data_IF_271338539587
#
_entry.id   IF_271338539587
#
_cell.length_a   1.000
_cell.length_b   1.000
_cell.length_c   1.000
_cell.angle_alpha   90.00
_cell.angle_beta   90.00
_cell.angle_gamma   90.00
#
_symmetry.space_group_name_H-M   'P 1'
#
loop_
_entity.id
_entity.type
_entity.pdbx_description
1 polymer ?
#
# COMPACT_ATOMS: atom_id res chain seq x y z
N UNK A 1 -0.48 -17.90 23.31
CA UNK A 1 -0.85 -16.53 22.85
C UNK A 1 -2.39 -16.48 22.35
N UNK A 2 -2.87 -15.75 21.87
CA UNK A 2 -3.95 -15.63 21.19
C UNK A 2 -3.80 -15.30 19.92
N UNK A 3 -2.57 -14.90 19.49
CA UNK A 3 -2.23 -15.26 18.31
C UNK A 3 -1.76 -16.37 17.28
N UNK A 4 -2.11 -17.88 18.25
CA UNK A 4 -1.74 -18.85 17.82
C UNK A 4 -2.71 -19.65 18.42
N UNK A 5 -3.10 -21.05 17.21
CA UNK A 5 -3.63 -22.12 18.08
C UNK A 5 -3.18 -22.14 19.50
N UNK A 6 -4.10 -22.16 20.52
CA UNK A 6 -4.61 -22.66 21.49
C UNK A 6 -5.12 -24.28 21.66
N UNK A 7 -4.65 -24.83 23.08
CA UNK A 7 -4.45 -26.22 23.41
C UNK A 7 -5.96 -26.55 23.64
N UNK A 8 -7.25 -26.84 23.22
CA UNK A 8 -7.94 -27.26 23.06
C UNK A 8 -8.77 -28.40 24.17
N UNK A 9 -7.41 -28.75 24.62
CA UNK A 9 -7.67 -29.82 26.03
C UNK A 9 -8.35 -29.31 27.23
N UNK A 10 -7.91 -27.98 27.56
CA UNK A 10 -8.45 -27.26 28.97
C UNK A 10 -7.91 -26.54 28.98
N UNK A 11 -8.07 -25.14 29.62
CA UNK A 11 -7.63 -23.56 30.13
C UNK A 11 -7.03 -22.85 29.40
N UNK A 12 -7.35 -22.72 28.08
CA UNK A 12 -7.52 -21.98 27.29
C UNK A 12 -8.66 -21.67 26.45
N UNK A 13 -10.28 -21.81 27.37
CA UNK A 13 -11.69 -21.73 26.69
C UNK A 13 -11.58 -20.48 27.02
N UNK A 14 -12.84 -19.93 26.05
CA UNK A 14 -13.27 -18.35 26.57
C UNK A 14 -14.36 -19.01 28.10
N UNK A 15 -14.11 -18.19 28.53
CA UNK A 15 -14.80 -18.04 29.98
C UNK A 15 -16.12 -17.91 29.63
N UNK A 16 -16.71 -17.65 28.64
CA UNK A 16 -18.37 -17.06 28.64
C UNK A 16 -18.43 -15.57 29.34
N UNK A 17 -17.35 -14.93 29.70
CA UNK A 17 -17.93 -13.22 30.02
C UNK A 17 -17.04 -12.82 29.37
N UNK A 18 -18.20 -11.39 28.64
CA UNK A 18 -17.48 -10.60 27.96
C UNK A 18 -16.44 -9.58 28.28
N UNK A 19 -15.83 -8.89 27.33
CA UNK A 19 -15.01 -7.73 27.59
C UNK A 19 -16.04 -6.37 28.12
N UNK A 20 -15.54 -6.00 29.22
CA UNK A 20 -16.52 -4.70 29.78
C UNK A 20 -16.68 -3.62 28.41
N UNK A 21 -17.44 -2.87 28.09
CA UNK A 21 -17.95 -2.09 27.15
C UNK A 21 -17.25 -0.79 27.42
N UNK A 22 -16.80 -0.49 29.15
CA UNK A 22 -15.47 0.27 29.47
C UNK A 22 -13.99 0.34 28.74
N UNK A 23 -13.64 -1.17 27.86
CA UNK A 23 -12.46 -1.34 27.50
C UNK A 23 -12.41 -1.27 25.94
N UNK A 24 -13.85 -1.12 25.45
CA UNK A 24 -13.87 -0.91 24.02
C UNK A 24 -13.56 0.77 23.25
N UNK A 25 -12.40 0.16 22.54
CA UNK A 25 -11.66 1.78 22.56
C UNK A 25 -13.20 2.72 21.58
N UNK A 26 -12.55 3.90 22.26
CA UNK A 26 -13.83 4.80 22.18
C UNK A 26 -12.87 5.90 22.78
N UNK A 27 -13.61 7.36 21.32
CA UNK A 27 -13.37 8.82 22.25
C UNK A 27 -14.37 9.57 21.45
N UNK A 28 -14.40 10.50 22.14
CA UNK A 28 -15.10 11.71 22.53
C UNK A 28 -15.27 13.16 22.07
N UNK A 29 -15.68 14.07 21.11
CA UNK A 29 -14.90 15.59 21.42
C UNK A 29 -13.54 15.75 21.50
N UNK A 30 -12.68 15.11 20.99
CA UNK A 30 -10.94 15.11 21.55
C UNK A 30 -10.94 16.70 21.19
N UNK A 31 -9.71 17.33 22.04
CA UNK A 31 -8.99 18.62 21.87
C UNK A 31 -8.57 18.81 20.32
N UNK A 32 -7.48 17.97 20.57
CA UNK A 32 -7.30 17.43 18.85
C UNK A 32 -8.21 18.08 17.82
N UNK A 33 -9.68 17.97 17.56
CA UNK A 33 -10.66 18.25 16.89
C UNK A 33 -11.12 16.93 15.73
N UNK A 34 -9.88 16.06 15.93
CA UNK A 34 -10.27 14.86 15.09
C UNK A 34 -10.27 13.51 15.57
N UNK A 35 -11.13 12.57 15.15
CA UNK A 35 -10.72 10.81 15.23
C UNK A 35 -10.44 10.29 13.51
N UNK A 36 -9.69 10.03 13.48
CA UNK A 36 -8.77 8.91 12.79
C UNK A 36 -8.73 7.57 12.64
N UNK A 37 -9.51 6.33 11.88
CA UNK A 37 -8.76 5.09 11.62
C UNK A 37 -8.55 4.80 10.10
N UNK A 38 -7.66 3.83 10.39
CA UNK A 38 -7.08 3.48 9.42
C UNK A 38 -6.92 1.58 9.46
N UNK A 39 -7.37 0.90 9.48
CA UNK A 39 -7.40 -0.43 10.46
C UNK A 39 -5.91 -0.60 10.99
N UNK A 40 -5.51 0.19 11.55
CA UNK A 40 -4.50 0.28 12.54
C UNK A 40 -4.99 0.19 13.70
N UNK A 41 -3.61 -0.18 15.08
CA UNK A 41 -3.86 -0.51 15.84
C UNK A 41 -4.87 0.85 17.20
N UNK A 42 -5.59 0.70 17.18
CA UNK A 42 -6.78 1.84 18.21
C UNK A 42 -6.06 2.49 19.11
N UNK A 43 -5.37 2.09 19.91
CA UNK A 43 -5.09 2.08 21.66
C UNK A 43 -3.41 1.62 21.75
N UNK A 44 -2.61 1.22 20.75
CA UNK A 44 -1.34 0.79 21.12
C UNK A 44 -0.99 -0.61 21.69
N UNK A 45 -2.22 -1.83 21.42
CA UNK A 45 -2.05 -2.99 22.27
C UNK A 45 -1.01 -3.58 21.41
N UNK A 46 0.02 -3.61 20.77
CA UNK A 46 0.97 -4.09 19.61
C UNK A 46 2.25 -3.08 19.66
N UNK A 47 2.25 -2.08 20.21
CA UNK A 47 3.18 -0.84 19.72
C UNK A 47 4.83 -1.36 20.75
N UNK A 48 4.52 -2.33 21.29
CA UNK A 48 5.84 -2.58 22.05
C UNK A 48 6.30 -4.22 21.78
N UNK A 49 5.27 -4.73 20.88
CA UNK A 49 5.43 -6.19 20.33
C UNK A 49 5.38 -7.06 21.18
N UNK A 50 4.29 -6.74 22.37
CA UNK A 50 3.72 -7.75 23.39
C UNK A 50 2.53 -7.51 22.95
N UNK A 51 2.24 -8.78 22.91
CA UNK A 51 0.30 -9.07 22.67
C UNK A 51 -0.55 -9.58 23.47
N UNK A 52 -0.17 -9.38 24.76
CA UNK A 52 -0.59 -9.60 25.88
C UNK A 52 -0.13 -8.15 26.91
N UNK A 53 -0.16 -6.85 26.34
CA UNK A 53 0.08 -6.10 27.01
C UNK A 53 -1.26 -5.36 27.25
N UNK A 54 -1.12 -5.03 28.49
CA UNK A 54 -2.55 -5.10 29.24
C UNK A 54 -3.33 -6.36 30.30
N UNK A 55 -2.64 -7.25 30.00
CA UNK A 55 -2.73 -8.67 30.55
C UNK A 55 -2.21 -8.85 31.39
N UNK A 56 -2.79 -8.78 32.98
CA UNK A 56 -2.08 -9.51 34.57
C UNK A 56 -2.84 -10.49 34.89
N UNK A 57 -2.02 -11.63 35.19
CA UNK A 57 -2.20 -12.96 35.16
C UNK A 57 -2.36 -13.03 36.99
N UNK A 58 -2.20 -11.68 37.68
CA UNK A 58 -2.58 -11.57 39.18
C UNK A 58 -3.42 -10.91 38.98
N UNK A 59 -4.11 -10.02 38.16
CA UNK A 59 -5.27 -8.99 38.16
C UNK A 59 -6.02 -9.38 37.12
N UNK A 60 -6.84 -10.56 37.22
CA UNK A 60 -7.45 -10.70 35.78
C UNK A 60 -8.99 -9.93 36.18
N UNK A 61 -9.03 -9.65 36.55
CA UNK A 61 -10.40 -8.27 36.56
C UNK A 61 -9.93 -6.81 35.93
N UNK A 62 -8.97 -7.02 34.88
CA UNK A 62 -8.37 -5.70 34.44
C UNK A 62 -7.88 -6.04 33.37
N UNK A 63 -7.64 -7.61 32.86
CA UNK A 63 -7.49 -7.67 31.23
C UNK A 63 -7.69 -7.58 30.42
N UNK A 64 -7.16 -7.05 29.46
CA UNK A 64 -7.69 -6.52 28.11
C UNK A 64 -6.80 -7.17 27.40
N UNK A 65 -7.62 -7.51 26.25
CA UNK A 65 -7.09 -8.08 25.14
C UNK A 65 -8.06 -7.89 23.72
N UNK A 66 -7.70 -7.00 22.88
CA UNK A 66 -8.54 -6.70 21.79
C UNK A 66 -8.24 -7.47 20.60
N UNK A 67 -6.56 -7.93 20.30
CA UNK A 67 -6.25 -8.44 18.96
C UNK A 67 -5.02 -8.19 19.02
N UNK A 68 -4.42 -9.04 18.10
CA UNK A 68 -2.76 -8.79 17.73
C UNK A 68 -2.33 -8.91 15.85
N UNK A 69 -3.15 -8.61 15.45
CA UNK A 69 -2.60 -8.06 13.99
C UNK A 69 -3.54 -6.88 14.07
N UNK A 70 -2.98 -5.88 12.80
CA UNK A 70 -3.66 -4.84 12.73
C UNK A 70 -2.63 -4.27 11.64
N UNK A 71 -3.46 -3.32 10.97
CA UNK A 71 -2.28 -2.64 9.65
C UNK A 71 -1.23 -1.45 10.35
N UNK A 72 -0.13 -1.96 9.78
CA UNK A 72 0.69 -1.02 9.89
C UNK A 72 0.74 0.60 10.14
N UNK A 73 0.36 0.90 9.72
CA UNK A 73 -0.78 2.16 10.43
C UNK A 73 0.37 3.63 9.69
N UNK A 74 0.64 2.94 8.20
CA UNK A 74 1.44 4.74 7.86
C UNK A 74 0.05 4.97 6.87
N UNK A 75 -1.20 3.93 6.39
CA UNK A 75 -2.18 5.21 6.08
C UNK A 75 -2.49 6.07 7.19
N UNK A 76 -3.00 5.35 8.72
CA UNK A 76 -3.22 6.34 9.82
C UNK A 76 -2.24 7.17 10.07
N UNK A 77 -0.75 7.44 9.79
CA UNK A 77 -0.17 7.98 10.50
C UNK A 77 0.09 9.22 9.22
N UNK A 78 -0.36 9.06 7.97
CA UNK A 78 -0.15 10.12 6.43
C UNK A 78 -2.07 10.84 6.75
N UNK A 79 -2.94 10.02 7.37
CA UNK A 79 -4.16 10.58 7.25
C UNK A 79 -4.13 11.96 8.64
N UNK A 80 -3.21 11.02 9.46
CA UNK A 80 -3.39 12.20 11.19
C UNK A 80 -2.08 13.31 10.50
N UNK A 81 -1.28 13.15 10.02
CA UNK A 81 -0.12 14.74 9.54
C UNK A 81 -0.96 15.46 8.81
N UNK A 82 -1.70 14.90 7.98
CA UNK A 82 -3.00 15.79 6.91
C UNK A 82 -3.96 16.48 7.88
N UNK A 83 -4.80 15.40 8.75
CA UNK A 83 -5.62 15.98 9.60
C UNK A 83 -5.15 17.37 10.67
N UNK A 84 -3.50 17.71 11.22
CA UNK A 84 -3.17 17.86 11.97
C UNK A 84 -2.72 19.01 10.93
N UNK A 85 -2.99 19.09 10.12
CA UNK A 85 -2.24 20.23 9.05
C UNK A 85 -3.77 21.28 8.97
N UNK A 86 -4.64 20.29 8.53
CA UNK A 86 -6.00 20.94 8.40
C UNK A 86 -6.78 21.64 9.53
N UNK A 87 -6.70 20.54 10.84
CA UNK A 87 -7.15 21.45 12.20
C UNK A 87 -6.48 23.00 12.55
N UNK A 88 -5.18 22.74 12.62
CA UNK A 88 -3.96 23.42 12.50
C UNK A 88 -4.48 25.10 11.99
N UNK A 89 -4.48 24.96 10.53
CA UNK A 89 -5.26 25.96 9.26
C UNK A 89 -6.33 26.60 9.89
N UNK A 90 -7.10 25.66 10.14
CA UNK A 90 -8.80 26.06 10.72
C UNK A 90 -9.66 26.44 9.18
N UNK A 91 -11.20 25.87 9.38
CA UNK A 91 -11.74 26.07 8.61
C UNK A 91 -11.94 25.25 7.44
N UNK A 92 -11.42 24.24 7.52
CA UNK A 92 -12.00 22.52 6.98
C UNK A 92 -13.70 22.48 5.93
N UNK A 93 -12.56 22.55 4.93
CA UNK A 93 -14.18 22.23 4.04
C UNK A 93 -14.28 20.57 3.21
N UNK A 94 -15.23 20.30 2.75
CA UNK A 94 -15.95 19.26 2.55
C UNK A 94 -14.52 18.98 1.08
N UNK A 95 -13.87 19.88 0.63
CA UNK A 95 -13.13 19.54 -0.45
C UNK A 95 -12.05 18.96 -0.18
N UNK A 96 -11.29 19.73 1.50
CA UNK A 96 -10.16 19.03 1.66
C UNK A 96 -10.24 17.83 2.33
N UNK A 97 -11.07 17.21 2.86
CA UNK A 97 -11.63 16.06 3.51
C UNK A 97 -11.34 14.90 1.85
N UNK A 98 -12.14 15.56 0.74
CA UNK A 98 -12.44 14.64 -0.27
C UNK A 98 -10.53 14.24 -0.52
N UNK A 99 -9.68 15.70 -0.52
CA UNK A 99 -8.33 15.62 -1.06
C UNK A 99 -7.21 14.89 -0.43
N UNK A 100 -8.03 14.59 0.93
CA UNK A 100 -7.32 13.89 2.01
C UNK A 100 -7.22 11.96 1.49
N UNK A 101 -8.82 11.78 0.79
CA UNK A 101 -9.44 10.72 0.72
C UNK A 101 -8.39 10.30 -0.75
N UNK A 102 -7.74 11.33 -1.19
CA UNK A 102 -7.17 10.99 -2.56
C UNK A 102 -5.74 11.11 -2.83
N UNK A 103 -5.12 11.32 -1.56
CA UNK A 103 -3.85 11.09 -1.01
C UNK A 103 -2.98 9.78 -1.61
N UNK A 104 -2.04 10.11 -2.61
CA UNK A 104 -1.22 8.82 -2.98
C UNK A 104 0.21 8.82 -2.62
N UNK A 105 0.75 9.45 -1.64
CA UNK A 105 2.27 9.77 -1.36
C UNK A 105 2.58 8.64 -0.95
N UNK A 106 3.62 7.61 -1.09
CA UNK A 106 3.85 6.30 -1.62
C UNK A 106 4.85 6.32 0.14
N UNK A 107 4.40 5.83 1.38
CA UNK A 107 4.53 5.79 2.55
C UNK A 107 6.13 4.96 2.31
N UNK A 108 6.06 3.77 1.65
CA UNK A 108 7.32 2.82 1.82
C UNK A 108 8.13 3.88 0.84
N UNK A 109 8.32 4.17 -0.40
CA UNK A 109 8.68 5.56 -1.01
C UNK A 109 9.58 6.45 -0.05
N UNK A 110 8.55 7.17 1.20
CA UNK A 110 9.30 7.89 2.14
C UNK A 110 10.45 7.12 2.54
N UNK A 111 10.51 6.03 2.75
CA UNK A 111 11.51 5.42 3.91
C UNK A 111 12.65 4.63 3.00
N UNK A 112 12.26 3.91 2.44
CA UNK A 112 13.03 2.96 1.23
C UNK A 112 13.75 3.84 0.11
N UNK A 113 13.57 4.47 -0.64
CA UNK A 113 14.19 5.66 -1.53
C UNK A 113 15.43 5.88 -0.92
N UNK A 114 15.38 7.07 0.05
CA UNK A 114 16.66 7.47 0.63
C UNK A 114 17.81 6.33 1.04
N UNK A 115 17.56 5.54 1.06
CA UNK A 115 18.20 3.89 1.72
C UNK A 115 19.00 3.79 0.60
N UNK A 116 18.25 3.60 -0.72
CA UNK A 116 18.35 2.82 -1.95
C UNK A 116 19.44 3.63 -2.55
N UNK A 117 19.11 5.41 -2.68
CA UNK A 117 19.92 6.41 -2.85
C UNK A 117 21.24 6.19 -2.69
N UNK A 118 21.32 6.15 -1.27
CA UNK A 118 22.57 5.64 -0.11
C UNK A 118 23.19 4.71 -0.48
N UNK A 119 22.79 3.74 -0.92
CA UNK A 119 23.39 2.18 -1.13
C UNK A 119 24.08 2.55 -2.68
N UNK A 120 23.27 3.06 -4.02
CA UNK A 120 24.05 3.42 -5.00
C UNK A 120 24.94 4.15 -5.44
N UNK A 121 24.79 5.34 -4.70
CA UNK A 121 26.12 5.99 -3.99
C UNK A 121 27.09 5.29 -3.89
N UNK A 122 27.09 4.34 -2.30
CA UNK A 122 28.59 3.72 -2.15
C UNK A 122 28.82 2.97 -3.48
N UNK A 123 27.69 2.22 -4.51
CA UNK A 123 28.11 1.27 -5.23
C UNK A 123 28.90 2.23 -6.48
N UNK A 124 28.75 3.01 -6.23
CA UNK A 124 28.76 4.13 -7.99
C UNK A 124 30.56 4.71 -7.15
N UNK A 125 30.67 4.79 -5.99
CA UNK A 125 32.19 5.04 -5.77
C UNK A 125 32.69 3.70 -5.95
N UNK A 126 31.98 2.60 -5.07
CA UNK A 126 33.18 1.39 -5.53
C UNK A 126 33.67 1.58 -6.62
N UNK A 127 32.49 1.37 -7.58
CA UNK A 127 32.87 1.53 -9.39
C UNK A 127 33.75 2.13 -9.50
N UNK A 128 33.76 3.61 -9.14
CA UNK A 128 34.74 4.79 -9.53
C UNK A 128 36.42 4.50 -8.89
N UNK A 129 36.46 3.65 -7.64
CA UNK A 129 37.55 3.75 -6.90
C UNK A 129 37.33 2.19 -6.37
N UNK A 130 37.78 1.46 -6.71
CA UNK A 130 37.78 -0.11 -6.24
C UNK A 130 38.37 0.04 -4.75
N UNK A 131 37.63 -1.01 -4.07
CA UNK A 131 38.04 -1.43 -2.31
C UNK A 131 37.62 -0.24 -1.46
N UNK A 132 36.75 1.32 -1.77
CA UNK A 132 36.01 1.95 -1.10
C UNK A 132 34.84 1.42 -0.20
N UNK A 133 33.75 0.79 -1.30
CA UNK A 133 33.11 -0.01 -0.35
C UNK A 133 33.39 -1.84 -0.72
N UNK A 134 34.33 -2.26 -0.11
CA UNK A 134 34.89 -3.73 -0.33
C UNK A 134 33.40 -4.89 -0.46
N UNK A 135 32.70 -4.18 0.36
CA UNK A 135 31.36 -5.30 0.41
C UNK A 135 30.83 -5.31 -0.66
N UNK A 136 30.90 -4.54 -1.40
CA UNK A 136 30.16 -4.08 -2.89
C UNK A 136 30.86 -4.39 -4.49
N UNK A 137 32.17 -4.92 -3.68
CA UNK A 137 33.03 -4.71 -5.15
C UNK A 137 32.68 -6.20 -6.28
N UNK A 138 31.94 -7.44 -5.32
CA UNK A 138 31.15 -8.52 -5.91
C UNK A 138 30.14 -8.26 -7.38
N UNK A 139 28.70 -7.21 -6.44
CA UNK A 139 27.80 -6.85 -7.17
C UNK A 139 28.69 -5.95 -8.51
N UNK A 140 29.06 -4.69 -7.82
CA UNK A 140 29.55 -3.79 -8.75
C UNK A 140 30.40 -4.66 -9.64
N UNK A 141 31.01 -5.59 -9.92
CA UNK A 141 31.83 -6.13 -11.10
C UNK A 141 30.51 -6.92 -11.58
N UNK A 142 29.93 -7.81 -11.17
CA UNK A 142 29.33 -8.43 -11.42
C UNK A 142 27.94 -7.58 -12.60
N UNK A 143 27.87 -6.75 -12.36
CA UNK A 143 26.49 -5.51 -12.40
C UNK A 143 27.20 -4.68 -13.75
N UNK A 144 28.22 -4.79 -14.46
CA UNK A 144 29.53 -3.78 -14.74
C UNK A 144 28.88 -3.17 -16.10
N UNK A 145 28.19 -4.07 -16.31
CA UNK A 145 27.39 -3.84 -17.93
C UNK A 145 26.01 -2.84 -17.59
N UNK A 146 25.06 -2.63 -16.57
CA UNK A 146 23.55 -2.53 -16.22
C UNK A 146 24.37 -1.18 -14.97
N UNK A 147 25.79 -0.58 -14.86
CA UNK A 147 25.64 0.10 -13.60
C UNK A 147 25.39 1.58 -13.86
N UNK A 148 25.87 1.83 -15.46
CA UNK A 148 24.94 3.43 -16.51
C UNK A 148 23.87 3.59 -16.12
N UNK A 149 23.03 2.31 -16.40
CA UNK A 149 21.53 2.77 -15.82
C UNK A 149 20.69 2.69 -14.69
N UNK A 150 21.99 1.74 -13.74
CA UNK A 150 21.77 1.86 -12.37
C UNK A 150 21.96 3.81 -11.85
N UNK A 151 22.74 4.32 -12.43
CA UNK A 151 23.38 5.84 -11.69
C UNK A 151 22.13 6.71 -12.21
N UNK A 152 21.29 6.36 -13.91
CA UNK A 152 20.07 6.96 -14.44
C UNK A 152 19.00 6.59 -13.14
N UNK A 153 19.05 5.56 -12.93
CA UNK A 153 18.12 5.07 -11.88
C UNK A 153 18.21 6.02 -10.55
N UNK A 154 19.37 5.78 -10.03
CA UNK A 154 19.67 6.92 -8.67
C UNK A 154 19.66 7.97 -8.96
N UNK A 155 19.52 8.83 -9.98
CA UNK A 155 19.39 9.97 -9.99
C UNK A 155 18.02 10.78 -10.12
N UNK A 156 16.90 9.10 -10.85
CA UNK A 156 15.84 9.44 -10.84
C UNK A 156 15.12 9.39 -9.19
N UNK A 157 15.26 8.29 -8.69
CA UNK A 157 14.81 7.88 -7.55
C UNK A 157 15.32 9.25 -6.56
N UNK A 158 16.54 9.89 -6.75
CA UNK A 158 16.81 11.07 -5.77
C UNK A 158 15.98 12.29 -5.77
N UNK A 159 15.59 12.40 -7.33
CA UNK A 159 15.33 13.52 -7.82
C UNK A 159 13.01 13.20 -6.86
N UNK A 160 13.32 12.24 -6.70
CA UNK A 160 11.55 11.47 -5.88
C UNK A 160 11.16 12.60 -5.10
N UNK A 161 11.17 13.69 -4.26
CA UNK A 161 10.80 13.97 -3.27
C UNK A 161 9.23 14.43 -2.60
N UNK A 162 8.61 14.19 -3.87
CA UNK A 162 7.24 14.07 -3.72
C UNK A 162 6.62 12.93 -2.96
N UNK A 163 7.57 12.00 -3.39
CA UNK A 163 6.67 10.11 -3.03
C UNK A 163 5.47 10.19 -4.13
N UNK A 164 4.96 11.09 -4.36
CA UNK A 164 3.78 10.56 -5.47
C UNK A 164 3.63 9.38 -6.10
N UNK A 165 2.67 9.28 -6.64
CA UNK A 165 2.77 8.11 -7.21
C UNK A 165 1.43 7.99 -8.81
N UNK A 166 1.80 9.13 -9.44
CA UNK A 166 0.83 9.75 -10.44
C UNK A 166 1.05 8.64 -11.82
N UNK A 167 -0.31 8.16 -12.21
CA UNK A 167 -0.06 7.19 -13.33
C UNK A 167 0.55 7.72 -14.29
N UNK A 168 -0.03 9.03 -14.71
CA UNK A 168 0.60 9.90 -15.75
C UNK A 168 0.62 9.82 -17.27
N UNK A 169 -0.44 8.63 -18.08
CA UNK A 169 -0.01 8.22 -19.12
C UNK A 169 -1.43 8.81 -19.80
N UNK A 170 -2.60 9.48 -19.20
CA UNK A 170 -3.85 10.24 -19.82
C UNK A 170 -3.21 11.82 -19.47
N UNK A 171 -4.31 12.65 -20.77
CA UNK A 171 -4.73 13.91 -20.07
C UNK A 171 -3.55 15.30 -20.58
N UNK A 172 -2.19 14.01 -21.17
CA UNK A 172 -1.09 15.80 -21.06
C UNK A 172 -0.98 15.92 -19.69
N UNK A 173 0.21 14.80 -19.09
CA UNK A 173 0.70 14.84 -17.80
C UNK A 173 1.68 16.07 -17.96
N UNK A 174 2.03 16.80 -17.13
CA UNK A 174 3.41 17.78 -17.27
C UNK A 174 5.08 16.73 -16.88
N UNK A 175 5.98 17.38 -16.73
CA UNK A 175 7.35 16.57 -17.14
C UNK A 175 7.80 16.78 -15.48
N UNK A 176 7.06 17.06 -14.13
CA UNK A 176 6.99 17.03 -13.08
C UNK A 176 6.16 15.65 -12.40
N UNK A 177 4.27 15.18 -13.31
CA UNK A 177 4.14 14.10 -13.12
C UNK A 177 4.45 13.15 -13.47
N UNK A 178 5.23 13.21 -14.69
CA UNK A 178 6.33 12.42 -15.64
C UNK A 178 7.14 11.64 -14.53
N UNK A 179 8.13 12.79 -14.23
CA UNK A 179 9.37 12.24 -13.40
C UNK A 179 8.98 11.22 -12.38
N UNK A 180 8.00 12.22 -11.47
CA UNK A 180 7.10 11.27 -10.37
C UNK A 180 6.67 9.80 -10.96
N UNK A 181 5.98 9.43 -11.97
CA UNK A 181 5.33 8.29 -12.80
C UNK A 181 6.68 7.27 -12.62
N UNK A 182 7.56 7.67 -13.51
CA UNK A 182 8.66 7.10 -13.73
C UNK A 182 9.48 6.42 -12.33
N UNK A 183 9.92 7.42 -11.40
CA UNK A 183 10.34 6.87 -10.45
C UNK A 183 9.03 6.23 -9.49
N UNK A 184 8.41 6.26 -9.51
CA UNK A 184 7.82 5.34 -9.00
C UNK A 184 7.88 3.53 -9.59
N UNK A 185 7.68 3.82 -11.18
CA UNK A 185 7.92 2.55 -11.09
C UNK A 185 9.08 1.73 -11.00
N UNK A 186 10.08 2.44 -11.18
CA UNK A 186 11.22 2.03 -10.97
C UNK A 186 11.56 1.65 -9.38
N UNK A 187 10.79 2.73 -8.23
CA UNK A 187 10.78 2.05 -7.01
C UNK A 187 9.75 0.63 -6.75
N UNK A 188 8.71 0.67 -7.01
CA UNK A 188 7.82 -0.46 -7.12
C UNK A 188 8.32 -1.31 -7.57
N UNK A 189 9.06 -1.71 -8.92
CA UNK A 189 9.68 -2.96 -9.14
C UNK A 189 11.38 -3.03 -8.39
N UNK A 190 11.53 -2.16 -8.11
CA UNK A 190 12.80 -2.12 -7.10
C UNK A 190 12.34 -2.62 -5.39
N UNK A 191 11.52 -1.76 -5.08
CA UNK A 191 10.77 -2.99 -4.11
C UNK A 191 10.79 -4.41 -3.94
N UNK A 192 10.04 -4.77 -5.40
CA UNK A 192 9.01 -5.94 -4.77
C UNK A 192 10.83 -7.19 -5.24
N UNK A 193 11.77 -7.05 -6.29
CA UNK A 193 13.08 -7.47 -5.77
C UNK A 193 13.56 -7.94 -4.62
N UNK A 194 13.56 -6.30 -4.28
CA UNK A 194 14.02 -6.73 -3.00
C UNK A 194 13.77 -7.06 -2.02
N UNK A 195 11.98 -6.77 -1.44
CA UNK A 195 11.78 -8.04 -0.69
C UNK A 195 11.81 -9.62 -0.79
N UNK A 196 12.30 -10.05 -2.20
CA UNK A 196 12.58 -11.18 -2.43
C UNK A 196 13.97 -11.30 -1.93
N UNK A 197 14.51 -10.97 -2.21
CA UNK A 197 16.51 -11.23 -1.94
C UNK A 197 16.46 -11.01 -0.56
N UNK A 198 16.20 -10.35 0.32
CA UNK A 198 15.91 -10.03 1.86
C UNK A 198 15.03 -11.36 2.71
N UNK A 199 14.15 -12.07 2.28
CA UNK A 199 13.31 -12.64 2.45
C UNK A 199 12.68 -14.55 2.43
N UNK A 200 13.06 -14.36 0.64
CA UNK A 200 12.39 -15.69 0.31
C UNK A 200 13.05 -16.83 0.73
N UNK A 201 14.43 -16.65 1.28
CA UNK A 201 15.17 -17.87 1.79
C UNK A 201 14.86 -18.40 3.13
N UNK A 202 14.54 -17.22 4.04
CA UNK A 202 14.02 -17.51 5.47
C UNK A 202 12.64 -18.11 4.72
N UNK A 203 11.80 -18.00 4.33
CA UNK A 203 10.74 -18.39 3.96
C UNK A 203 10.90 -19.89 3.44
N UNK A 204 11.70 -19.95 2.61
CA UNK A 204 11.78 -21.05 2.28
C UNK A 204 12.54 -22.47 3.13
N UNK A 205 13.48 -21.75 3.41
CA UNK A 205 14.32 -22.74 4.90
C UNK A 205 12.90 -22.64 5.71
N UNK A 206 12.17 -22.18 6.16
CA UNK A 206 10.74 -22.61 6.81
C UNK A 206 10.15 -23.65 6.29
N UNK A 207 9.92 -22.97 5.06
CA UNK A 207 8.65 -24.68 4.38
C UNK A 207 9.26 -25.66 4.36
N UNK A 208 10.63 -26.08 3.99
CA UNK A 208 11.90 -27.37 4.33
C UNK A 208 11.43 -27.47 5.43
N UNK A 209 10.82 -27.32 6.22
CA UNK A 209 10.89 -27.73 7.99
C UNK A 209 11.72 -27.66 9.03
N UNK A 210 12.66 -26.74 8.53
CA UNK A 210 14.31 -26.32 9.27
C UNK A 210 14.00 -25.62 10.40
N UNK A 211 13.01 -24.92 10.31
CA UNK A 211 12.70 -24.11 11.54
C UNK A 211 11.10 -24.01 11.70
N UNK A 212 10.96 -24.47 13.32
CA UNK A 212 9.62 -25.13 14.19
C UNK A 212 8.79 -23.81 13.50
N UNK A 213 7.61 -23.82 13.04
CA UNK A 213 6.87 -22.21 13.32
C UNK A 213 5.97 -21.19 12.07
N UNK A 214 4.97 -21.40 11.43
CA UNK A 214 4.32 -21.02 10.25
C UNK A 214 4.38 -19.57 9.80
N UNK A 215 5.12 -19.02 9.48
CA UNK A 215 5.30 -17.60 9.12
C UNK A 215 4.86 -17.55 8.12
N UNK A 216 3.23 -17.23 7.84
CA UNK A 216 2.38 -17.23 6.39
C UNK A 216 3.23 -16.14 6.02
N UNK A 217 3.17 -15.60 4.96
CA UNK A 217 4.24 -14.58 3.77
C UNK A 217 3.00 -13.59 4.47
N UNK A 218 3.20 -12.90 5.44
CA UNK A 218 2.66 -11.98 6.04
C UNK A 218 3.00 -10.43 5.93
N UNK A 219 1.98 -9.45 5.97
CA UNK A 219 2.28 -7.95 6.32
C UNK A 219 3.52 -7.66 7.05
N UNK A 220 3.90 -8.68 8.41
CA UNK A 220 5.04 -8.35 9.00
C UNK A 220 6.57 -8.05 7.88
N UNK A 221 6.38 -8.73 6.78
CA UNK A 221 7.84 -8.50 6.08
C UNK A 221 7.91 -7.06 5.52
N UNK A 222 7.06 -6.49 5.48
CA UNK A 222 7.43 -5.07 5.56
C UNK A 222 7.28 -4.06 6.15
N UNK A 223 6.92 -4.16 7.46
CA UNK A 223 6.99 -3.75 8.68
C UNK A 223 8.57 -4.21 9.05
N UNK A 224 9.02 -5.42 9.06
CA UNK A 224 10.73 -5.95 9.29
C UNK A 224 11.26 -5.12 8.11
N UNK A 225 10.98 -4.73 7.09
CA UNK A 225 12.12 -3.84 6.47
C UNK A 225 11.96 -2.54 6.83
N UNK A 226 10.84 -2.09 7.27
CA UNK A 226 11.38 -0.40 7.58
C UNK A 226 11.94 -0.45 8.63
N UNK A 227 11.94 -1.42 9.69
CA UNK A 227 12.50 -1.88 11.46
C UNK A 227 14.05 -1.81 11.02
N UNK A 228 14.14 -2.30 10.03
CA UNK A 228 16.12 -2.35 9.62
C UNK A 228 16.61 -1.61 8.81
N UNK A 229 15.74 -0.60 8.28
CA UNK A 229 16.27 0.63 7.96
C UNK A 229 16.69 1.37 9.02
N UNK A 230 15.44 1.81 9.99
CA UNK A 230 15.01 2.59 10.94
C UNK A 230 15.63 2.46 12.17
N UNK A 231 15.56 1.42 12.71
CA UNK A 231 15.98 0.94 14.32
C UNK A 231 16.23 -0.36 13.86
N UNK A 232 17.43 -1.19 13.49
CA UNK A 232 17.82 -2.34 12.73
C UNK A 232 17.98 -2.87 14.50
N UNK A 233 18.81 -2.20 15.88
CA UNK A 233 18.62 -2.76 17.21
C UNK A 233 17.49 -3.08 17.70
N UNK A 234 16.17 -2.60 17.46
CA UNK A 234 15.22 -3.36 17.96
C UNK A 234 14.73 -4.56 17.44
N UNK A 235 15.85 -5.41 16.52
CA UNK A 235 14.86 -6.72 16.26
C UNK A 235 15.54 -7.50 16.48
N UNK A 236 15.05 -8.60 16.52
CA UNK A 236 15.84 -9.75 17.09
C UNK A 236 16.52 -10.47 16.24
N UNK A 237 16.63 -10.64 15.25
CA UNK A 237 17.55 -10.46 13.94
C UNK A 237 18.82 -9.44 13.61
N UNK A 238 19.10 -8.23 15.29
CA UNK A 238 20.18 -7.79 14.98
C UNK A 238 21.34 -8.52 15.42
N UNK A 239 22.54 -7.83 14.09
CA UNK A 239 23.75 -8.49 14.63
C UNK A 239 24.36 -7.20 14.89
N UNK A 240 25.52 -7.76 15.83
CA UNK A 240 26.28 -5.89 16.80
C UNK A 240 27.40 -5.99 16.25
N UNK A 241 27.69 -6.91 15.15
CA UNK A 241 29.26 -6.81 14.50
C UNK A 241 29.09 -6.10 13.12
N UNK A 242 27.53 -6.71 12.41
CA UNK A 242 27.63 -5.84 11.33
C UNK A 242 26.79 -4.21 11.43
N UNK A 243 26.22 -4.50 12.98
CA UNK A 243 25.19 -3.51 12.84
C UNK A 243 24.07 -3.07 12.25
N UNK A 244 23.47 -4.41 11.41
CA UNK A 244 22.14 -3.95 10.83
C UNK A 244 21.74 -5.66 11.44
N UNK A 245 20.38 -6.24 10.57
CA UNK A 245 19.94 -7.27 10.56
C UNK A 245 20.53 -7.94 10.20
N UNK A 246 19.75 -9.29 9.93
CA UNK A 246 21.17 -10.34 9.25
C UNK A 246 20.22 -10.70 8.20
N UNK A 247 18.44 -10.60 8.10
CA UNK A 247 18.22 -10.84 7.04
C UNK A 247 18.59 -10.09 5.47
N UNK A 248 19.60 -9.58 5.17
CA UNK A 248 20.35 -9.22 4.23
C UNK A 248 20.92 -10.36 3.57
N UNK A 249 21.14 -11.54 4.32
CA UNK A 249 22.28 -12.43 3.65
C UNK A 249 21.41 -13.62 3.04
N UNK A 250 21.73 -14.59 2.56
CA UNK A 250 21.41 -15.70 1.32
C UNK A 250 21.71 -16.58 2.15
N UNK A 251 21.08 -17.13 3.24
CA UNK A 251 21.50 -18.14 4.45
C UNK A 251 21.46 -19.57 3.33
N UNK A 252 20.97 -19.76 1.73
CA UNK A 252 21.39 -21.25 1.43
C UNK A 252 23.31 -20.56 0.32
N UNK A 253 23.60 -20.09 0.84
CA UNK A 253 24.99 -19.48 0.30
C UNK A 253 25.93 -19.08 1.65
N UNK A 254 27.44 -19.34 1.41
CA UNK A 254 28.66 -19.42 2.17
C UNK A 254 28.87 -17.37 2.10
N UNK A 255 28.37 -16.98 1.19
CA UNK A 255 28.22 -15.70 1.25
C UNK A 255 27.53 -14.59 2.04
N UNK A 256 28.13 -13.76 2.96
CA UNK A 256 27.28 -13.03 3.58
C UNK A 256 27.30 -11.80 2.56
N UNK A 257 25.81 -11.51 2.49
CA UNK A 257 25.69 -10.11 1.45
C UNK A 257 25.18 -9.00 2.39
N UNK A 258 25.58 -7.48 1.97
CA UNK A 258 25.10 -6.58 2.46
C UNK A 258 23.66 -5.93 2.18
N UNK A 259 23.32 -4.65 2.96
CA UNK A 259 22.26 -3.94 2.64
C UNK A 259 22.62 -3.79 1.02
N UNK A 260 23.30 -3.43 1.18
CA UNK A 260 24.17 -2.16 -0.53
C UNK A 260 24.15 -3.10 -1.82
N UNK A 261 24.78 -4.33 -1.38
CA UNK A 261 24.71 -5.84 -2.42
C UNK A 261 22.77 -6.11 -2.56
N UNK A 262 22.33 -5.83 -1.68
CA UNK A 262 20.96 -6.32 -2.23
C UNK A 262 20.04 -5.07 -2.75
N UNK A 263 19.92 -4.14 -2.37
CA UNK A 263 19.44 -2.62 -2.67
C UNK A 263 19.98 -2.53 -4.27
N UNK A 264 21.65 -2.67 -4.50
CA UNK A 264 22.14 -2.45 -5.79
C UNK A 264 21.33 -3.63 -6.85
N UNK A 265 21.31 -5.00 -6.32
CA UNK A 265 20.95 -6.02 -6.96
C UNK A 265 19.26 -5.76 -7.13
N UNK A 266 18.57 -5.58 -6.57
CA UNK A 266 17.44 -5.51 -6.56
C UNK A 266 16.93 -4.16 -7.68
N UNK A 267 17.85 -2.78 -7.67
CA UNK A 267 17.16 -1.94 -8.18
C UNK A 267 17.48 -2.41 -10.41
N UNK A 268 19.19 -3.00 -10.09
CA UNK A 268 19.85 -4.00 -11.38
C UNK A 268 18.32 -4.92 -12.02
N UNK A 269 18.03 -5.57 -11.32
CA UNK A 269 16.41 -6.81 -11.67
C UNK A 269 15.76 -5.91 -12.04
N UNK A 270 15.25 -5.05 -11.44
CA UNK A 270 14.19 -3.94 -11.61
C UNK A 270 14.03 -3.47 -12.69
N UNK A 271 15.37 -2.89 -13.22
CA UNK A 271 15.79 -2.12 -14.63
C UNK A 271 15.52 -2.98 -16.06
N UNK A 272 15.84 -4.36 -15.54
CA UNK A 272 15.81 -5.59 -16.52
C UNK A 272 13.91 -6.00 -16.60
N UNK A 273 13.42 -5.80 -15.51
CA UNK A 273 12.00 -6.18 -15.32
C UNK A 273 11.23 -4.98 -15.90
N UNK A 274 11.44 -3.93 -16.16
CA UNK A 274 10.59 -2.88 -16.34
C UNK A 274 11.09 -2.87 -18.06
N UNK A 275 12.29 -2.81 -18.42
CA UNK A 275 12.56 -3.04 -19.77
C UNK A 275 11.69 -4.08 -20.65
N UNK A 276 11.84 -4.98 -20.22
CA UNK A 276 10.98 -6.19 -20.87
C UNK A 276 9.66 -6.23 -20.57
N UNK A 277 9.22 -5.98 -19.53
CA UNK A 277 7.41 -5.38 -19.26
C UNK A 277 6.99 -4.16 -20.10
N UNK A 278 7.62 -3.17 -20.52
CA UNK A 278 7.37 -2.03 -21.26
C UNK A 278 7.64 -2.33 -22.83
N UNK A 279 8.55 -3.16 -23.02
CA UNK A 279 9.23 -3.22 -24.33
C UNK A 279 10.11 -1.57 -24.82
N UNK A 280 10.96 -0.95 -23.46
CA UNK A 280 11.74 -0.47 -23.59
C UNK A 280 12.59 0.40 -22.93
N UNK A 281 13.91 0.23 -23.35
CA UNK A 281 15.21 0.66 -23.00
C UNK A 281 14.93 2.05 -22.32
N UNK A 282 14.63 2.82 -22.90
CA UNK A 282 14.35 4.15 -22.07
C UNK A 282 13.48 4.58 -20.92
N UNK A 283 13.93 5.09 -19.91
CA UNK A 283 13.84 5.52 -18.79
C UNK A 283 12.28 5.95 -18.64
N UNK A 284 12.00 7.47 -19.40
CA UNK A 284 11.30 8.50 -19.76
C UNK A 284 10.17 7.80 -20.21
N UNK A 285 10.09 6.54 -20.63
CA UNK A 285 8.45 5.84 -21.03
C UNK A 285 7.89 4.68 -19.94
N UNK A 286 8.50 5.03 -19.01
CA UNK A 286 8.33 3.70 -17.76
C UNK A 286 7.21 4.10 -16.85
N UNK A 287 5.78 4.42 -17.68
CA UNK A 287 5.23 5.13 -16.58
C UNK A 287 4.64 4.72 -15.98
N UNK A 288 3.92 4.79 -14.86
CA UNK A 288 2.92 4.16 -13.54
C UNK A 288 2.05 3.40 -14.04
N UNK A 289 1.08 4.33 -14.75
CA UNK A 289 -0.34 3.76 -15.28
C UNK A 289 -0.16 3.27 -16.27
N UNK A 290 1.10 2.69 -16.66
CA UNK A 290 1.18 1.39 -17.35
C UNK A 290 0.92 0.23 -16.89
N UNK A 291 1.83 0.21 -15.32
CA UNK A 291 1.83 -0.80 -14.64
C UNK A 291 0.41 -0.98 -13.70
N UNK A 292 0.72 -0.30 -13.42
CA UNK A 292 -0.88 -0.47 -12.14
C UNK A 292 -1.94 0.49 -12.86
N UNK A 293 -2.93 -0.54 -13.06
CA UNK A 293 -4.49 -0.34 -13.51
C UNK A 293 -5.23 -1.22 -12.72
N UNK A 294 -6.84 -0.47 -12.96
CA UNK A 294 -7.80 -1.14 -12.21
C UNK A 294 -8.93 -1.70 -13.12
N UNK A 295 -9.21 -2.83 -12.65
CA UNK A 295 -10.44 -3.28 -13.59
C UNK A 295 -11.41 -3.77 -12.58
N UNK A 296 -12.31 -3.70 -12.40
CA UNK A 296 -13.38 -4.10 -11.65
C UNK A 296 -13.97 -5.49 -12.18
N UNK A 297 -13.15 -6.64 -11.63
CA UNK A 297 -14.17 -8.04 -12.22
C UNK A 297 -15.00 -8.32 -11.71
N UNK A 298 -15.78 -9.09 -12.56
CA UNK A 298 -17.37 -9.26 -12.07
C UNK A 298 -16.84 -11.09 -11.50
N UNK A 299 -17.76 -10.96 -10.09
CA UNK A 299 -17.17 -12.07 -9.17
C UNK A 299 -17.84 -13.37 -10.04
N UNK A 300 -18.77 -13.10 -10.58
CA UNK A 300 -19.39 -14.75 -11.49
C UNK A 300 -18.67 -14.96 -12.90
N UNK A 301 -17.39 -14.58 -13.04
CA UNK A 301 -16.32 -14.36 -14.48
C UNK A 301 -17.59 -15.37 -15.40
N UNK A 302 -18.17 -14.96 -15.67
CA UNK A 302 -19.04 -15.75 -17.72
C UNK A 302 -17.34 -15.66 -18.43
N UNK A 303 -16.51 -15.50 -18.08
CA UNK A 303 -14.44 -15.63 -18.32
C UNK A 303 -15.08 -17.25 -18.87
N UNK A 304 -15.70 -18.03 -17.66
CA UNK A 304 -15.95 -19.29 -18.07
C UNK A 304 -16.03 -19.97 -19.21
N UNK A 305 -17.08 -18.56 -20.47
CA UNK A 305 -17.76 -19.19 -21.52
C UNK A 305 -17.03 -17.91 -22.67
N UNK A 306 -15.76 -17.52 -21.88
CA UNK A 306 -15.06 -16.45 -22.77
C UNK A 306 -15.27 -15.49 -22.82
N UNK A 307 -13.61 -14.47 -22.54
CA UNK A 307 -13.62 -13.13 -22.43
C UNK A 307 -14.94 -12.28 -23.22
N UNK A 308 -14.91 -12.16 -23.96
CA UNK A 308 -15.70 -12.06 -25.12
C UNK A 308 -17.41 -11.73 -24.29
N UNK A 309 -17.47 -12.69 -22.87
CA UNK A 309 -18.51 -12.70 -22.58
C UNK A 309 -18.78 -12.33 -20.90
N UNK A 310 -17.41 -11.66 -20.62
CA UNK A 310 -17.58 -10.68 -19.35
C UNK A 310 -18.31 -9.32 -19.71
N UNK A 311 -19.09 -9.08 -19.73
CA UNK A 311 -19.76 -7.67 -20.14
C UNK A 311 -20.16 -6.71 -18.68
N UNK A 312 -19.88 -7.45 -17.40
CA UNK A 312 -20.29 -7.13 -16.06
C UNK A 312 -18.93 -6.30 -15.64
N UNK A 313 -17.90 -6.90 -16.18
CA UNK A 313 -16.24 -5.64 -16.19
C UNK A 313 -16.32 -4.75 -15.75
N UNK A 314 -15.86 -3.54 -15.54
CA UNK A 314 -15.47 -2.16 -15.74
C UNK A 314 -13.70 -2.18 -15.54
N UNK A 315 -13.03 -1.67 -16.60
CA UNK A 315 -13.72 -1.72 -18.17
C UNK A 315 -13.93 -3.65 -18.64
N UNK A 316 -14.78 -3.47 -19.11
CA UNK A 316 -14.89 -4.97 -20.05
C UNK A 316 -13.29 -5.31 -21.08
N UNK A 317 -12.82 -6.90 -20.66
CA UNK A 317 -11.80 -7.04 -21.39
C UNK A 317 -11.90 -6.64 -22.80
N UNK A 318 -12.64 -6.38 -23.51
CA UNK A 318 -12.66 -6.11 -24.86
C UNK A 318 -12.93 -4.76 -25.30
N UNK A 319 -12.50 -3.91 -23.76
CA UNK A 319 -12.00 -2.48 -23.84
C UNK A 319 -10.93 -2.36 -24.71
N UNK A 320 -11.04 -1.26 -26.34
CA UNK A 320 -9.90 -0.78 -26.89
C UNK A 320 -9.15 -0.13 -26.17
N UNK A 321 -9.99 0.89 -25.08
CA UNK A 321 -9.00 2.48 -24.76
C UNK A 321 -8.17 1.31 -23.37
N UNK A 322 -8.79 1.05 -22.46
CA UNK A 322 -8.21 0.24 -21.38
C UNK A 322 -8.08 -1.38 -21.12
N UNK A 323 -7.29 -1.85 -22.88
CA UNK A 323 -7.19 -3.22 -22.51
C UNK A 323 -6.60 -4.06 -21.55
N UNK A 324 -6.07 -3.14 -20.48
CA UNK A 324 -5.17 -3.46 -19.44
C UNK A 324 -5.84 -3.19 -17.67
N UNK A 325 -7.13 -2.71 -18.13
CA UNK A 325 -7.77 -1.75 -16.82
C UNK A 325 -7.57 -0.23 -17.01
N UNK A 326 -8.14 0.43 -16.50
CA UNK A 326 -8.13 2.24 -16.04
C UNK A 326 -6.85 2.30 -15.51
N UNK A 327 -5.82 2.84 -15.78
CA UNK A 327 -4.21 3.77 -15.25
C UNK A 327 -5.37 4.58 -14.22
N UNK A 328 -4.09 4.13 -12.68
CA UNK A 328 -4.54 5.00 -11.61
C UNK A 328 -3.77 4.88 -11.13
N UNK A 329 -2.96 6.06 -10.11
CA UNK A 329 -2.26 6.98 -9.10
C UNK A 329 -2.25 5.68 -8.00
N UNK A 330 -1.25 5.74 -7.15
CA UNK A 330 -1.32 4.92 -5.70
C UNK A 330 -0.22 3.82 -5.80
N UNK A 331 0.20 3.48 -4.85
CA UNK A 331 1.26 2.36 -4.44
C UNK A 331 0.45 1.44 -3.20
N UNK A 332 1.51 0.92 -2.26
CA UNK A 332 0.93 0.09 -1.52
C UNK A 332 1.12 1.26 -0.15
N UNK A 333 -0.11 0.82 0.93
CA UNK A 333 -0.70 1.47 2.11
C UNK A 333 -0.74 3.09 1.45
N UNK A 334 -0.92 3.52 0.77
CA UNK A 334 -1.62 4.34 0.45
C UNK A 334 -3.01 5.33 1.03
N UNK A 335 -3.02 6.35 1.04
CA UNK A 335 -4.41 6.76 1.71
C UNK A 335 -5.67 6.53 0.72
N UNK A 336 -5.26 6.48 -0.21
CA UNK A 336 -5.76 6.20 -1.62
C UNK A 336 -5.65 4.85 -2.09
N UNK A 337 -6.58 4.37 -1.13
CA UNK A 337 -5.80 2.56 -0.94
C UNK A 337 -6.44 2.29 -2.79
N UNK A 338 -4.85 1.79 -3.16
CA UNK A 338 -4.91 0.73 -4.25
C UNK A 338 -3.76 -0.25 -4.14
N UNK A 339 -3.54 -0.99 -3.16
CA UNK A 339 -1.79 -1.65 -2.84
C UNK A 339 -2.91 -3.07 -3.37
N UNK A 340 -1.45 -3.28 -3.99
CA UNK A 340 -1.46 -5.08 -4.86
C UNK A 340 -0.64 -6.21 -3.29
N UNK A 341 -1.09 -6.95 -3.37
CA UNK A 341 -0.30 -8.45 -2.80
C UNK A 341 1.52 -8.02 -2.31
N UNK A 342 1.95 -7.82 -1.34
CA UNK A 342 3.38 -7.79 -0.89
C UNK A 342 4.04 -8.68 -1.69
N UNK A 343 3.50 -10.21 -1.66
CA UNK A 343 4.23 -11.20 -2.25
C UNK A 343 4.01 -11.27 -3.60
N UNK A 344 2.88 -10.41 -3.91
CA UNK A 344 2.85 -10.56 -5.61
C UNK A 344 3.29 -9.91 -6.24
N UNK A 345 4.65 -9.39 -6.43
CA UNK A 345 5.66 -8.77 -6.59
C UNK A 345 5.44 -7.72 -8.36
N UNK A 346 5.16 -8.84 -9.09
CA UNK A 346 4.86 -8.56 -10.07
C UNK A 346 3.19 -8.33 -10.49
N UNK A 347 2.29 -8.40 -10.07
CA UNK A 347 1.08 -8.10 -10.00
C UNK A 347 0.91 -6.78 -9.43
N UNK A 348 0.40 -5.86 -10.23
CA UNK A 348 0.46 -4.50 -10.14
C UNK A 348 -0.77 -3.78 -10.28
N UNK A 349 -1.87 -4.53 -10.51
CA UNK A 349 -3.18 -4.38 -10.49
C UNK A 349 -3.57 -4.22 -8.59
N UNK A 350 -4.92 -3.57 -8.98
CA UNK A 350 -5.60 -3.35 -7.64
C UNK A 350 -5.96 -4.67 -6.88
N UNK A 351 -5.59 -5.26 -5.25
CA UNK A 351 -5.59 -6.10 -5.05
C UNK A 351 -7.13 -5.95 -4.27
N UNK A 352 -7.24 -4.54 -3.98
CA UNK A 352 -8.68 -3.84 -2.95
C UNK A 352 -8.67 -2.34 -3.41
N UNK A 353 -9.58 -1.79 -2.81
CA UNK A 353 -9.80 -0.33 -2.89
C UNK A 353 -10.92 0.18 -2.56
N UNK A 354 -11.20 1.36 -2.21
CA UNK A 354 -12.24 2.28 -1.95
C UNK A 354 -13.89 2.07 -2.77
N UNK A 355 -14.51 1.49 -2.08
CA UNK A 355 -15.51 0.73 -2.83
C UNK A 355 -16.78 1.96 -3.10
N UNK A 356 -16.27 3.09 -1.93
CA UNK A 356 -17.26 4.20 -1.65
C UNK A 356 -16.20 5.31 -1.22
N UNK A 357 -16.21 6.43 -2.25
CA UNK A 357 -15.57 7.57 -1.16
C UNK A 357 -16.80 8.84 -0.78
N UNK A 358 -16.92 9.09 0.15
CA UNK A 358 -18.12 9.74 0.96
C UNK A 358 -17.46 11.35 1.78
N UNK A 359 -17.85 12.00 2.26
CA UNK A 359 -17.71 13.37 2.65
C UNK A 359 -18.83 14.06 2.92
N UNK A 360 -19.20 13.97 4.18
CA UNK A 360 -20.70 14.63 4.58
C UNK A 360 -19.97 15.81 6.05
N UNK A 361 -20.59 17.44 5.21
CA UNK A 361 -20.53 18.22 6.39
C UNK A 361 -21.89 18.15 7.03
N UNK A 362 -21.82 18.55 8.47
CA UNK A 362 -22.99 18.78 9.16
C UNK A 362 -22.86 19.99 9.36
N UNK A 363 -24.23 20.75 8.43
CA UNK A 363 -24.77 22.23 8.89
C UNK A 363 -25.85 21.85 9.67
N UNK A 364 -26.42 23.42 10.07
CA UNK A 364 -27.84 23.82 10.59
C UNK A 364 -28.80 23.59 10.30
N UNK A 365 -28.62 23.32 8.43
CA UNK A 365 -29.95 23.13 7.76
C UNK A 365 -30.04 21.85 7.43
N UNK A 366 -29.03 20.68 7.85
CA UNK A 366 -28.92 19.54 7.34
C UNK A 366 -27.31 19.10 6.87
N UNK A 367 -27.52 17.58 6.99
CA UNK A 367 -25.95 17.29 6.35
C UNK A 367 -25.81 17.80 4.38
N UNK A 368 -24.61 18.18 4.45
CA UNK A 368 -24.14 18.24 3.04
C UNK A 368 -23.28 17.15 2.59
N UNK A 369 -23.33 16.38 1.38
CA UNK A 369 -23.02 15.14 1.11
C UNK A 369 -22.32 15.11 -0.51
N UNK A 370 -21.45 14.58 -0.44
CA UNK A 370 -20.58 14.47 -1.63
C UNK A 370 -19.74 12.76 -1.55
N UNK A 371 -20.26 12.21 -2.76
CA UNK A 371 -19.63 10.55 -2.98
C UNK A 371 -19.63 10.51 -4.41
N UNK A 372 -18.69 9.37 -4.30
CA UNK A 372 -18.27 8.55 -5.57
C UNK A 372 -18.32 6.91 -5.70
N UNK A 373 -18.59 6.72 -6.29
CA UNK A 373 -18.68 4.97 -6.25
C UNK A 373 -18.00 3.97 -7.17
N UNK A 374 -17.27 3.16 -7.10
CA UNK A 374 -16.98 2.50 -8.46
C UNK A 374 -17.70 2.09 -9.28
N UNK A 375 -17.82 2.25 -11.27
CA UNK A 375 -18.97 1.55 -11.59
C UNK A 375 -20.16 2.63 -11.29
N UNK A 376 -21.32 1.96 -11.06
CA UNK A 376 -22.26 3.27 -10.63
C UNK A 376 -23.63 2.00 -9.76
N UNK A 377 -24.90 2.35 -9.83
CA UNK A 377 -26.11 1.84 -9.12
C UNK A 377 -26.89 1.15 -9.72
N UNK A 378 -26.15 0.03 -10.53
CA UNK A 378 -27.09 -1.02 -11.80
C UNK A 378 -25.78 -1.60 -11.75
N UNK A 379 -26.60 -3.09 -11.37
CA UNK A 379 -25.51 -4.21 -12.23
C UNK A 379 -26.14 -4.80 -13.65
N UNK A 380 -27.07 -4.14 -14.43
CA UNK A 380 -27.74 -4.26 -15.19
C UNK A 380 -26.20 -3.35 -16.17
N UNK A 381 -25.77 -4.24 -16.89
CA UNK A 381 -25.02 -4.04 -18.06
C UNK A 381 -25.06 -3.05 -19.20
N UNK A 382 -26.37 -3.11 -19.57
CA UNK A 382 -27.61 -2.26 -20.84
C UNK A 382 -28.21 -0.86 -19.82
N UNK A 383 -27.92 -0.78 -18.46
CA UNK A 383 -28.12 0.56 -18.01
C UNK A 383 -27.46 1.19 -17.94
N UNK A 384 -27.81 2.69 -18.06
CA UNK A 384 -26.66 3.73 -18.49
C UNK A 384 -26.43 4.16 -16.72
N UNK A 385 -26.97 3.33 -15.85
CA UNK A 385 -25.93 3.35 -14.46
C UNK A 385 -25.13 2.79 -13.87
N UNK A 386 -24.90 1.43 -15.01
CA UNK A 386 -24.01 0.55 -14.55
C UNK A 386 -22.86 1.56 -14.66
N UNK A 387 -22.19 1.77 -14.91
CA UNK A 387 -20.50 2.12 -14.63
C UNK A 387 -21.08 4.22 -15.28
N UNK A 388 -21.97 4.94 -14.63
CA UNK A 388 -21.66 6.32 -15.08
C UNK A 388 -21.07 7.27 -13.83
N UNK A 389 -20.40 6.19 -12.66
CA UNK A 389 -19.67 7.31 -11.54
C UNK A 389 -18.27 6.67 -11.75
N UNK A 390 -18.18 5.75 -12.80
CA UNK A 390 -16.58 5.00 -13.02
C UNK A 390 -15.53 5.94 -13.23
N UNK A 391 -16.21 6.84 -14.16
CA UNK A 391 -15.11 8.10 -14.50
C UNK A 391 -14.45 9.40 -13.74
N UNK A 392 -15.67 9.63 -13.01
CA UNK A 392 -15.35 10.53 -11.15
C UNK A 392 -14.72 9.59 -10.53
N UNK A 393 -15.23 8.59 -10.36
CA UNK A 393 -14.33 7.68 -9.16
C UNK A 393 -12.99 7.69 -9.65
N UNK A 394 -12.74 6.85 -10.85
CA UNK A 394 -10.87 7.09 -11.24
C UNK A 394 -10.35 8.18 -11.60
N UNK A 395 -10.75 9.50 -11.17
CA UNK A 395 -10.45 10.62 -11.73
C UNK A 395 -10.49 11.20 -10.08
N UNK A 396 -10.68 9.89 -9.30
CA UNK A 396 -10.95 11.13 -8.04
C UNK A 396 -11.67 12.55 -7.95
N UNK A 397 -12.97 12.64 -8.28
CA UNK A 397 -13.92 13.33 -8.49
C UNK A 397 -15.08 13.09 -7.74
N UNK A 398 -16.02 13.92 -7.34
CA UNK A 398 -16.99 13.48 -6.79
C UNK A 398 -18.20 14.21 -6.85
N UNK A 399 -19.64 13.55 -6.63
CA UNK A 399 -21.24 14.15 -7.42
C UNK A 399 -21.55 14.47 -5.45
N UNK A 400 -22.58 15.31 -5.73
CA UNK A 400 -23.45 15.89 -4.66
C UNK A 400 -24.44 14.63 -4.28
N UNK A 401 -24.61 14.47 -2.87
CA UNK A 401 -25.55 13.47 -2.29
C UNK A 401 -27.08 14.49 -2.28
N UNK A 402 -28.08 14.30 -3.37
CA UNK A 402 -29.46 14.95 -2.52
C UNK A 402 -29.79 14.23 -1.45
N UNK A 403 -29.83 14.96 -0.37
CA UNK A 403 -30.76 14.63 1.04
C UNK A 403 -31.94 15.29 1.28
N UNK A 404 -32.34 16.67 0.93
CA UNK A 404 -33.45 17.06 1.01
C UNK A 404 -35.18 16.13 0.27
N UNK A 405 -35.79 16.33 0.33
CA UNK A 405 -37.47 15.74 -0.45
C UNK A 405 -36.80 16.56 -1.88
N UNK A 406 -36.84 17.89 -1.92
CA UNK A 406 -37.02 19.01 -2.45
C UNK A 406 -35.50 18.60 -3.69
N UNK A 407 -34.77 18.12 -2.70
CA UNK A 407 -33.24 17.87 -3.67
C UNK A 407 -33.18 16.69 -4.52
N UNK A 408 -34.04 16.12 -4.01
CA UNK A 408 -34.17 14.26 -4.31
C UNK A 408 -35.01 14.32 -5.80
N UNK A 409 -36.32 15.17 -5.06
CA UNK A 409 -37.22 15.26 -6.49
C UNK A 409 -36.42 16.41 -7.38
N UNK A 410 -35.66 17.21 -7.19
CA UNK A 410 -35.23 17.59 -8.85
C UNK A 410 -33.90 17.21 -9.01
N UNK A 411 -33.00 16.04 -8.29
CA UNK A 411 -32.60 15.17 -8.79
C UNK A 411 -32.97 13.83 -9.55
N UNK A 412 -34.32 13.86 -9.30
CA UNK A 412 -35.09 12.33 -9.62
C UNK A 412 -35.10 12.22 -11.29
N UNK A 413 -34.52 10.75 -11.70
CA UNK A 413 -34.37 10.30 -12.81
C UNK A 413 -35.80 9.73 -13.28
N UNK A 414 -36.27 8.91 -12.92
CA UNK A 414 -37.16 8.08 -12.35
C UNK A 414 -37.78 8.24 -11.28
N UNK A 415 -39.25 7.90 -11.04
CA UNK A 415 -40.17 7.98 -10.07
C UNK A 415 -41.08 6.75 -9.87
N UNK A 416 -40.58 5.25 -9.26
CA UNK A 416 -41.88 4.63 -9.12
C UNK A 416 -42.87 4.95 -7.87
N UNK A 417 -44.15 4.07 -7.90
CA UNK A 417 -44.77 4.20 -6.95
C UNK A 417 -45.43 2.73 -6.65
N UNK A 418 -45.14 1.98 -5.95
CA UNK A 418 -45.46 0.24 -5.44
C UNK A 418 -46.98 1.03 -4.74
N UNK A 419 -47.82 0.21 -4.86
CA UNK A 419 -49.88 0.06 -4.42
C UNK A 419 -49.54 -1.28 -4.00
N UNK A 420 -50.32 -1.43 -2.88
CA UNK A 420 -49.87 -2.74 -2.07
C UNK A 420 -50.80 -3.79 -3.28
#
# INVERSE_FOLDING_TARGET
LPCYVLDGTGGMEWTGAHLDERYIPHEKNPERGYIATANADPVGVTENGDVLDGVDPADRADDFYIGCDFDRGHRLARITERLEELTTAGGITPQDMSELQNDAQSPFGRFLTPAIVTQLDRALEERATPGTHPDLSAAVTELASVMDRVSDARDRLAAWTSFDTPAAVEDSPSAPEIADSVAASIFNATMGHLMRLTFDDEYDYFHDGELDGDPRRSNGAGTTMIWMLQDPSSLVGYDADAMDAVYWDDIGTDVVESRGDRMLRAVAAALGTLETTLSSTDMDTWRWGLLHTLRLDALVPVRLLGDSMDVLSIPTPLDTTYPNGFPRHGDRDVVDASGFGMFDFFRRDYGSGPQQRLVVEMTPEGPRAVTALPGGNSEDPDSRFHRNEMELWRRNQVRPVPFTEAEVLAAAVEHYRFVP
#
